data_IF_841862539529
#
_entry.id   IF_841862539529
#
_cell.length_a   1.000
_cell.length_b   1.000
_cell.length_c   1.000
_cell.angle_alpha   90.00
_cell.angle_beta   90.00
_cell.angle_gamma   90.00
#
_symmetry.space_group_name_H-M   'P 1'
#
loop_
_entity.id
_entity.type
_entity.pdbx_description
1 polymer ?
#
# COMPACT_ATOMS: atom_id res chain seq x y z
N UNK A 1 15.34 -12.22 -0.36
CA UNK A 1 13.39 -12.08 -0.53
C UNK A 1 13.58 -12.32 0.93
N UNK A 2 13.46 -13.24 1.36
CA UNK A 2 13.13 -13.81 3.14
C UNK A 2 13.79 -12.54 3.82
N UNK A 3 14.58 -12.40 3.79
CA UNK A 3 15.25 -11.31 4.77
C UNK A 3 14.74 -9.89 4.43
N UNK A 4 14.86 -9.39 3.51
CA UNK A 4 13.91 -7.86 3.43
C UNK A 4 12.21 -8.04 3.56
N UNK A 5 11.47 -8.98 3.29
CA UNK A 5 10.31 -9.16 4.02
C UNK A 5 10.42 -9.17 5.31
N UNK A 6 10.77 -10.21 6.24
CA UNK A 6 10.67 -10.06 7.62
C UNK A 6 11.11 -8.98 8.13
N UNK A 7 12.51 -7.83 7.88
CA UNK A 7 13.03 -6.48 7.63
C UNK A 7 12.04 -5.34 8.10
N UNK A 8 11.12 -6.08 6.45
CA UNK A 8 10.22 -4.71 6.16
C UNK A 8 8.78 -5.05 7.03
N UNK A 9 8.81 -5.91 7.64
CA UNK A 9 7.56 -6.36 8.65
C UNK A 9 7.74 -6.05 10.00
N UNK A 10 9.22 -6.17 10.32
CA UNK A 10 9.78 -6.44 11.71
C UNK A 10 9.18 -3.84 11.75
N UNK A 11 9.77 -3.22 10.36
CA UNK A 11 9.75 -1.79 10.42
C UNK A 11 8.32 -1.32 10.00
N UNK A 12 7.07 -2.55 9.98
CA UNK A 12 6.19 -1.87 9.34
C UNK A 12 5.03 -1.08 10.68
N UNK A 13 5.15 -0.40 10.13
CA UNK A 13 3.85 1.23 10.78
C UNK A 13 2.68 0.59 10.72
N UNK A 14 2.07 0.28 12.05
CA UNK A 14 0.51 -0.26 11.84
C UNK A 14 -0.11 1.14 12.16
N UNK A 15 -1.26 1.49 10.95
CA UNK A 15 -2.30 2.37 11.24
C UNK A 15 -3.53 1.52 11.77
N UNK A 16 -4.25 2.09 12.47
CA UNK A 16 -5.66 1.84 12.96
C UNK A 16 -6.86 3.05 12.35
N UNK A 17 -7.70 3.34 11.09
CA UNK A 17 -8.66 3.70 10.85
C UNK A 17 -9.96 2.87 11.11
N UNK A 18 -11.20 3.55 11.89
CA UNK A 18 -11.86 2.77 12.55
C UNK A 18 -11.81 1.12 12.79
N UNK A 19 -12.57 0.42 11.95
CA UNK A 19 -12.20 -0.95 12.45
C UNK A 19 -10.93 -1.56 11.56
N UNK A 20 -10.47 -0.84 10.53
CA UNK A 20 -9.65 -1.39 9.24
C UNK A 20 -7.62 -1.26 9.97
N UNK A 21 -7.30 -2.25 10.33
CA UNK A 21 -6.21 -2.11 10.06
C UNK A 21 -5.03 -1.88 8.60
N UNK A 22 -4.21 -0.58 8.65
CA UNK A 22 -3.06 -1.10 7.29
C UNK A 22 -1.69 -1.05 8.00
N UNK A 23 -1.09 -1.33 6.80
CA UNK A 23 0.70 -1.69 7.55
C UNK A 23 1.55 -1.18 6.08
N UNK A 24 1.88 0.00 6.95
CA UNK A 24 3.01 0.47 5.70
C UNK A 24 4.49 -0.02 5.71
N UNK A 25 5.42 0.62 4.80
CA UNK A 25 6.74 0.23 5.06
C UNK A 25 7.51 0.62 4.02
N UNK A 26 8.52 0.21 4.22
CA UNK A 26 9.50 0.69 3.29
C UNK A 26 10.52 -0.58 3.07
N UNK A 27 10.81 -1.59 2.20
CA UNK A 27 11.96 -2.44 1.29
C UNK A 27 12.76 -1.84 0.62
N UNK A 28 14.10 -2.42 0.74
CA UNK A 28 15.25 -2.16 0.29
C UNK A 28 15.04 -3.21 -1.08
N UNK A 29 14.11 -4.33 -1.39
CA UNK A 29 13.93 -4.92 -2.48
C UNK A 29 12.75 -6.10 -2.17
N UNK A 30 12.05 -6.14 -2.87
CA UNK A 30 10.58 -7.45 -2.96
C UNK A 30 9.33 -6.59 -2.78
N UNK A 31 9.32 -5.34 -2.69
CA UNK A 31 8.15 -4.65 -2.06
C UNK A 31 6.61 -5.46 -2.09
N UNK A 32 6.69 -5.73 -3.48
CA UNK A 32 5.33 -6.86 -3.77
C UNK A 32 5.16 -7.95 -2.68
N UNK A 33 6.28 -8.56 -2.55
CA UNK A 33 6.28 -9.87 -1.62
C UNK A 33 6.14 -9.56 0.31
N UNK A 34 6.77 -8.16 0.30
CA UNK A 34 6.52 -7.60 1.33
C UNK A 34 5.45 -6.97 1.63
N UNK A 35 4.44 -6.22 1.30
CA UNK A 35 2.97 -5.91 1.05
C UNK A 35 2.13 -7.20 1.21
N UNK A 36 2.76 -8.41 0.34
CA UNK A 36 1.74 -9.77 0.69
C UNK A 36 1.57 -10.28 1.79
N UNK A 37 2.93 -10.51 2.89
CA UNK A 37 3.49 -10.72 4.18
C UNK A 37 2.70 -9.72 4.83
N UNK A 38 2.62 -9.09 4.90
CA UNK A 38 1.97 -7.82 5.70
C UNK A 38 0.71 -7.91 5.88
N UNK A 39 -0.05 -7.63 4.62
CA UNK A 39 -1.62 -8.43 4.20
C UNK A 39 -1.89 -9.91 4.73
N UNK A 40 -1.46 -10.91 4.73
CA UNK A 40 -1.20 -11.96 5.25
C UNK A 40 -1.28 -12.05 6.73
N UNK A 41 -0.36 -11.23 7.44
CA UNK A 41 0.13 -11.55 9.17
C UNK A 41 -1.34 -10.85 9.92
N UNK A 42 -1.95 -9.65 9.06
CA UNK A 42 -2.63 -9.09 9.80
C UNK A 42 -3.49 -7.66 9.39
N UNK A 43 -2.81 -7.13 8.27
CA UNK A 43 -2.93 -5.73 7.73
C UNK A 43 -4.00 -6.11 6.86
N UNK A 44 -5.33 -5.38 6.82
CA UNK A 44 -6.37 -5.51 5.70
C UNK A 44 -6.13 -4.36 4.34
N UNK A 45 -5.03 -3.67 4.46
CA UNK A 45 -4.53 -3.06 3.12
C UNK A 45 -2.78 -2.73 3.65
N UNK A 46 -2.25 -2.72 2.77
CA UNK A 46 -0.70 -2.59 2.82
C UNK A 46 -0.19 -1.97 1.81
N UNK A 47 0.64 -1.32 1.91
CA UNK A 47 1.09 -0.50 0.91
C UNK A 47 2.92 -0.60 1.59
N UNK A 48 4.08 -0.65 0.50
CA UNK A 48 5.11 -1.37 0.25
C UNK A 48 6.17 -0.07 -0.41
N UNK A 49 6.91 0.82 0.20
CA UNK A 49 7.84 1.19 -0.76
C UNK A 49 9.11 0.83 -0.87
N UNK A 50 9.72 1.18 -2.16
CA UNK A 50 10.56 0.54 -3.02
C UNK A 50 11.27 1.60 -3.33
N UNK A 51 12.25 2.37 -2.94
CA UNK A 51 13.19 4.05 -3.73
C UNK A 51 14.56 3.34 -4.29
N UNK A 52 14.58 3.26 -5.49
CA UNK A 52 15.65 3.55 -6.36
C UNK A 52 16.15 4.51 -6.97
N UNK A 53 17.12 4.98 -7.41
CA UNK A 53 17.76 6.28 -8.77
C UNK A 53 16.82 7.22 -8.49
N UNK A 54 16.19 7.50 -6.55
CA UNK A 54 15.07 8.58 -7.45
C UNK A 54 13.63 8.62 -7.79
N UNK A 55 13.55 7.02 -8.12
CA UNK A 55 12.05 6.88 -8.01
C UNK A 55 11.55 6.08 -6.47
N UNK A 56 10.14 6.11 -6.11
CA UNK A 56 9.74 5.49 -5.84
C UNK A 56 8.61 4.56 -5.97
N UNK A 57 9.14 3.16 -6.05
CA UNK A 57 7.81 2.33 -6.27
C UNK A 57 7.07 1.79 -5.27
N UNK A 58 5.71 1.49 -5.26
CA UNK A 58 4.93 1.37 -4.24
C UNK A 58 4.18 0.18 -4.82
N UNK A 59 4.13 -1.07 -4.02
CA UNK A 59 3.31 -2.24 -3.99
C UNK A 59 2.19 -1.89 -2.77
N UNK A 60 1.18 -2.19 -3.14
CA UNK A 60 -0.20 -2.45 -2.52
C UNK A 60 -1.04 -3.71 -2.43
N UNK A 61 -1.63 -4.19 -1.29
CA UNK A 61 -2.57 -5.45 -1.48
C UNK A 61 -3.64 -5.08 -0.38
N UNK A 62 -4.74 -5.42 -0.47
CA UNK A 62 -5.99 -5.40 0.40
C UNK A 62 -6.52 -6.71 -0.05
N UNK A 63 -6.92 -7.06 1.05
CA UNK A 63 -8.15 -8.09 1.63
C UNK A 63 -9.48 -7.77 0.78
N UNK A 64 -10.19 -9.38 0.47
CA UNK A 64 -11.20 -8.89 -0.03
C UNK A 64 -12.49 -8.36 0.48
N UNK A 65 -12.38 -7.97 1.73
CA UNK A 65 -13.21 -7.17 2.89
C UNK A 65 -13.43 -5.86 2.68
N UNK A 66 -11.93 -5.36 2.12
CA UNK A 66 -11.86 -3.78 1.96
C UNK A 66 -12.05 -3.37 0.44
N UNK A 67 -12.15 -4.99 -0.55
CA UNK A 67 -12.22 -4.57 -1.51
C UNK A 67 -13.85 -4.51 -1.64
N UNK A 68 -14.86 -5.73 -1.34
CA UNK A 68 -16.11 -5.22 -0.97
C UNK A 68 -16.76 -3.57 -0.89
N UNK A 69 -15.71 -2.69 0.55
CA UNK A 69 -16.25 -1.94 0.75
C UNK A 69 -15.57 -1.03 -0.14
N UNK A 70 -15.31 -1.02 -1.44
CA UNK A 70 -15.36 -0.24 -2.64
C UNK A 70 -13.65 0.23 -3.28
N UNK A 71 -12.69 -0.77 -2.11
CA UNK A 71 -11.24 -0.32 -2.24
C UNK A 71 -10.95 -0.83 -3.51
N UNK A 72 -10.00 -0.23 -4.68
CA UNK A 72 -10.17 -0.43 -6.03
C UNK A 72 -8.68 -0.11 -5.78
N UNK A 73 -7.45 -0.48 -5.37
CA UNK A 73 -6.26 -0.34 -5.54
C UNK A 73 -5.48 0.15 -6.62
N UNK A 74 -5.60 -1.02 -8.10
CA UNK A 74 -5.40 -0.36 -9.73
C UNK A 74 -5.70 0.99 -10.09
N UNK A 75 -7.31 1.72 -9.40
CA UNK A 75 -7.63 2.73 -9.93
C UNK A 75 -7.04 3.70 -9.01
N UNK A 76 -7.32 3.87 -7.47
CA UNK A 76 -6.20 4.67 -6.86
C UNK A 76 -4.61 5.39 -7.40
N UNK A 77 -3.75 3.66 -7.52
CA UNK A 77 -2.50 4.11 -7.84
C UNK A 77 -2.39 4.60 -9.19
N UNK A 78 -3.75 4.28 -9.96
CA UNK A 78 -3.27 5.08 -11.07
C UNK A 78 -3.32 6.46 -11.20
N UNK A 79 -4.40 6.79 -10.22
CA UNK A 79 -4.69 8.34 -10.06
C UNK A 79 -3.26 8.63 -9.40
N UNK A 80 -2.88 8.56 -8.13
CA UNK A 80 -1.95 9.16 -7.41
C UNK A 80 -0.98 8.96 -8.08
N UNK A 81 -0.67 7.79 -9.11
CA UNK A 81 0.77 7.75 -9.82
C UNK A 81 0.66 8.89 -11.27
N UNK A 82 -0.43 9.56 -11.52
CA UNK A 82 -0.30 10.55 -12.31
C UNK A 82 -0.23 11.92 -11.12
N UNK A 83 -0.70 12.43 -10.45
CA UNK A 83 -0.10 13.13 -9.69
C UNK A 83 1.04 13.41 -9.17
N UNK A 84 2.05 12.58 -8.74
CA UNK A 84 3.35 12.31 -8.44
C UNK A 84 4.17 11.87 -9.96
N UNK A 85 3.54 12.29 -10.91
CA UNK A 85 4.54 12.50 -12.30
C UNK A 85 5.11 10.91 -12.65
N UNK A 86 4.13 10.05 -12.42
CA UNK A 86 4.74 8.85 -12.66
C UNK A 86 3.00 8.25 -13.22
N UNK A 87 3.49 6.56 -13.04
CA UNK A 87 2.35 5.32 -13.39
C UNK A 87 2.27 4.66 -12.66
N UNK A 88 0.58 4.56 -12.95
CA UNK A 88 0.47 3.39 -11.66
C UNK A 88 -1.20 2.30 -12.42
N UNK A 89 -0.70 1.38 -11.65
CA UNK A 89 -1.99 0.29 -12.46
C UNK A 89 -2.13 -0.54 -11.52
N UNK A 90 -2.63 -2.19 -11.65
CA UNK A 90 -3.48 -3.03 -11.70
C UNK A 90 -4.53 -3.77 -11.02
N UNK A 91 -5.22 -4.72 -10.49
CA UNK A 91 -5.83 -5.02 -9.81
C UNK A 91 -7.05 -4.47 -8.35
N UNK A 92 -8.10 -4.45 -8.36
CA UNK A 92 -8.31 -4.12 -6.78
C UNK A 92 -7.90 -4.59 -5.88
N UNK A 93 -7.54 -5.89 -5.71
CA UNK A 93 -6.66 -6.17 -4.46
C UNK A 93 -5.35 -6.08 -4.53
N UNK A 94 -4.76 -6.22 -5.77
CA UNK A 94 -2.85 -5.66 -5.48
C UNK A 94 -2.91 -5.07 -6.76
N UNK A 95 -1.85 -3.80 -6.60
CA UNK A 95 -1.72 -2.91 -7.40
C UNK A 95 0.14 -2.12 -7.38
N UNK A 96 0.54 -1.59 -8.33
CA UNK A 96 1.77 -0.96 -7.97
C UNK A 96 1.62 0.47 -8.99
N UNK A 97 3.07 0.71 -8.47
CA UNK A 97 3.03 2.46 -9.38
C UNK A 97 4.52 2.83 -8.60
N UNK A 98 4.77 3.70 -9.46
CA UNK A 98 6.32 4.08 -9.86
C UNK A 98 6.30 5.63 -9.81
N UNK A 99 6.96 6.66 -8.64
CA UNK A 99 6.67 7.89 -9.04
C UNK A 99 7.96 9.01 -8.75
N UNK A 100 7.35 9.49 -8.93
CA UNK A 100 9.06 10.59 -8.44
C UNK A 100 8.15 11.66 -7.34
N UNK A 101 9.06 11.33 -5.91
CA UNK A 101 8.45 11.51 -4.72
C UNK A 101 9.01 10.83 -3.90
N UNK A 102 9.35 11.16 -2.24
CA UNK A 102 9.99 10.66 -1.23
C UNK A 102 8.33 9.42 -1.21
N UNK A 103 9.06 8.22 -0.56
CA UNK A 103 8.29 7.00 -0.17
C UNK A 103 7.48 7.50 1.08
N UNK A 104 7.15 8.13 1.88
CA UNK A 104 6.86 8.80 3.46
C UNK A 104 5.99 9.56 2.93
N UNK A 105 5.66 10.57 2.12
CA UNK A 105 4.84 11.32 1.12
C UNK A 105 3.42 10.75 0.12
N UNK A 106 4.33 9.67 -0.37
CA UNK A 106 3.26 8.93 -1.46
C UNK A 106 2.96 7.72 -0.55
N UNK A 107 3.27 7.05 0.25
CA UNK A 107 3.09 6.51 1.25
C UNK A 107 1.73 6.97 1.91
N UNK A 108 1.72 7.95 2.96
CA UNK A 108 0.72 8.90 3.14
C UNK A 108 -0.67 8.90 2.47
N UNK A 109 0.10 9.18 1.44
CA UNK A 109 -0.93 9.69 0.25
C UNK A 109 -2.38 8.67 0.14
N UNK A 110 -1.32 7.30 -0.64
CA UNK A 110 -1.97 5.86 -0.69
C UNK A 110 -3.43 5.62 0.61
N UNK A 111 -2.15 5.73 2.14
CA UNK A 111 -3.44 5.59 3.29
C UNK A 111 -4.47 6.43 3.36
N UNK A 112 -4.09 7.98 2.82
CA UNK A 112 -5.52 8.98 2.92
C UNK A 112 -6.47 8.64 2.07
N UNK A 113 -6.23 8.03 0.76
CA UNK A 113 -7.10 7.65 -0.13
C UNK A 113 -8.00 6.54 0.37
N UNK A 114 -7.22 5.75 0.57
CA UNK A 114 -7.98 4.14 0.88
C UNK A 114 -8.88 4.44 2.17
N UNK A 115 -8.22 5.39 3.41
CA UNK A 115 -8.81 5.78 4.27
C UNK A 115 -10.37 6.56 3.88
N UNK A 116 -10.43 7.19 3.22
CA UNK A 116 -11.41 7.79 2.89
C UNK A 116 -12.71 7.25 2.71
N UNK A 117 -12.23 6.03 2.02
CA UNK A 117 -13.13 5.52 1.36
C UNK A 117 -13.89 4.37 2.00
N UNK A 118 -12.97 4.07 2.90
CA UNK A 118 -13.41 2.88 4.16
C UNK A 118 -13.77 3.87 5.50
N UNK A 119 -13.79 5.03 5.49
CA UNK A 119 -14.24 5.74 6.90
C UNK A 119 -15.85 5.78 7.13
N UNK A 120 -16.25 5.05 8.24
CA UNK A 120 -17.39 4.94 8.65
C UNK A 120 -17.92 3.62 8.06
N UNK A 121 -17.21 2.56 7.63
CA UNK A 121 -17.25 1.63 7.21
C UNK A 121 -17.23 0.58 7.83
N UNK A 122 -17.85 -0.40 8.21
CA UNK A 122 -17.36 -1.74 8.97
C UNK A 122 -17.33 -2.94 8.49
N UNK A 123 -16.57 -3.43 9.20
CA UNK A 123 -15.75 -4.27 8.58
C UNK A 123 -17.11 -5.91 8.87
N UNK A 124 -17.13 -6.08 7.87
CA UNK A 124 -18.70 -7.33 7.32
C UNK A 124 -17.73 -8.63 7.69
#
# INVERSE_FOLDING_TARGET
MRTAVLESANRANILKVDDWIFAISEADSFGAAAATALTNIGADISFVGTVRDGITKVSGRAKRDAIRCGVNLGELMRDIGLEYHGSGGGHAGAAGMEVVGTSEAVLSRCVEESSSILKGVSRN
#
